data_IF_334711051350
#
_entry.id   IF_334711051350
#
_cell.length_a   1.000
_cell.length_b   1.000
_cell.length_c   1.000
_cell.angle_alpha   90.00
_cell.angle_beta   90.00
_cell.angle_gamma   90.00
#
_symmetry.space_group_name_H-M   'P 1'
#
loop_
_entity.id
_entity.type
_entity.pdbx_description
1 polymer ?
#
# COMPACT_ATOMS: atom_id res chain seq x y z
N UNK A 1 -19.75 7.89 -14.42
CA UNK A 1 -20.63 7.97 -13.12
C UNK A 1 -19.70 8.72 -12.35
N UNK A 2 -20.37 9.57 -11.41
CA UNK A 2 -19.87 10.09 -10.36
C UNK A 2 -18.42 9.23 -9.15
N UNK A 3 -17.38 10.23 -8.82
CA UNK A 3 -16.61 9.28 -7.70
C UNK A 3 -17.21 8.58 -6.83
N UNK A 4 -17.30 7.59 -6.63
CA UNK A 4 -18.00 6.44 -5.15
C UNK A 4 -17.01 5.44 -4.41
N UNK A 5 -15.92 6.01 -4.72
CA UNK A 5 -14.65 5.44 -3.65
C UNK A 5 -13.19 6.25 -4.22
N UNK A 6 -12.56 6.94 -2.60
CA UNK A 6 -11.63 7.47 -2.71
C UNK A 6 -10.59 6.39 -1.93
N UNK A 7 -9.32 6.00 -2.42
CA UNK A 7 -7.95 5.12 -1.66
C UNK A 7 -6.77 6.30 -2.12
N UNK A 8 -6.93 6.45 -0.44
CA UNK A 8 -5.37 7.49 -0.41
C UNK A 8 -4.36 6.78 0.33
N UNK A 9 -3.42 6.51 0.04
CA UNK A 9 -2.22 5.27 0.24
C UNK A 9 -1.54 6.63 0.82
N UNK A 10 -0.85 6.93 1.85
CA UNK A 10 0.04 7.85 2.42
C UNK A 10 1.25 6.92 3.08
N UNK A 11 2.16 8.32 3.18
CA UNK A 11 3.61 7.30 3.82
C UNK A 11 3.38 6.53 4.67
N UNK A 12 2.51 7.11 6.41
CA UNK A 12 2.21 6.39 7.69
C UNK A 12 0.61 6.06 7.50
N UNK A 13 -0.23 6.39 6.86
CA UNK A 13 -1.56 5.70 6.89
C UNK A 13 -2.18 5.71 5.58
N UNK A 14 -3.22 5.04 5.49
CA UNK A 14 -3.59 4.81 4.48
C UNK A 14 -5.27 4.61 4.66
N UNK A 15 -6.34 5.02 3.69
CA UNK A 15 -7.60 5.43 3.94
C UNK A 15 -8.45 5.19 2.52
N UNK A 16 -9.84 4.93 3.11
CA UNK A 16 -10.62 4.38 2.10
C UNK A 16 -12.17 5.09 2.91
N UNK A 17 -12.16 6.11 1.78
CA UNK A 17 -13.83 7.36 2.07
C UNK A 17 -14.50 6.34 0.95
N UNK A 18 -15.76 6.48 0.94
CA UNK A 18 -16.98 6.00 0.42
C UNK A 18 -17.86 7.30 0.35
N UNK A 19 -18.44 7.99 -1.06
CA UNK A 19 -19.04 8.69 -1.38
C UNK A 19 -20.31 8.20 -1.56
N UNK A 20 -21.29 9.25 -1.33
CA UNK A 20 -22.62 8.82 -1.62
C UNK A 20 -23.01 9.13 -3.25
N UNK A 21 -24.77 9.55 -3.79
CA UNK A 21 -24.70 10.12 -4.54
C UNK A 21 -24.67 11.27 -5.10
N UNK A 22 -24.94 12.14 -4.00
CA UNK A 22 -24.44 13.94 -3.87
C UNK A 22 -22.97 13.78 -3.52
N UNK A 23 -22.00 12.66 -3.99
CA UNK A 23 -20.39 13.23 -3.48
C UNK A 23 -20.18 13.49 -1.84
N UNK A 24 -21.06 13.19 -1.47
CA UNK A 24 -20.93 13.59 0.33
C UNK A 24 -20.23 12.54 0.76
N UNK A 25 -19.06 12.61 1.85
CA UNK A 25 -18.91 10.98 2.75
C UNK A 25 -19.48 10.15 3.45
N UNK A 26 -20.27 9.15 2.62
CA UNK A 26 -20.88 8.19 3.42
C UNK A 26 -19.97 7.36 4.71
N UNK A 27 -18.79 7.31 4.50
CA UNK A 27 -18.12 5.93 5.12
C UNK A 27 -16.42 6.48 4.52
N UNK A 28 -16.18 6.00 6.33
CA UNK A 28 -14.52 6.52 6.32
C UNK A 28 -14.02 5.48 7.32
N UNK A 29 -12.80 4.66 6.60
CA UNK A 29 -11.56 3.99 7.44
C UNK A 29 -10.49 3.91 7.04
N UNK A 30 -9.79 3.99 7.90
CA UNK A 30 -8.55 4.81 8.29
C UNK A 30 -7.26 3.60 8.86
N UNK A 31 -6.00 3.21 8.17
CA UNK A 31 -5.22 2.70 9.29
C UNK A 31 -4.05 3.85 9.29
N UNK A 32 -4.18 4.25 10.76
CA UNK A 32 -2.83 4.64 11.22
C UNK A 32 -1.34 4.01 12.32
N UNK A 33 -2.01 3.30 12.25
CA UNK A 33 -1.24 2.30 13.53
C UNK A 33 -0.45 1.76 13.31
N UNK A 34 -0.32 0.99 11.81
CA UNK A 34 0.38 0.01 11.09
C UNK A 34 1.03 0.40 10.11
N UNK A 35 2.33 0.10 9.82
CA UNK A 35 2.99 0.63 8.53
C UNK A 35 2.62 -0.68 7.08
N UNK A 36 1.78 -1.62 7.69
CA UNK A 36 1.69 -2.28 6.94
C UNK A 36 0.58 -1.61 5.90
N UNK A 37 0.65 -1.95 4.11
CA UNK A 37 -0.58 -0.74 3.63
C UNK A 37 -0.28 0.29 3.73
N UNK A 38 0.87 1.07 3.42
CA UNK A 38 1.18 2.10 4.01
C UNK A 38 2.88 2.57 2.74
N UNK A 39 2.70 3.76 2.73
CA UNK A 39 4.03 3.96 1.96
C UNK A 39 5.18 3.60 2.48
N UNK A 40 5.19 3.56 4.01
CA UNK A 40 6.25 3.13 4.36
C UNK A 40 6.71 1.55 4.28
N UNK A 41 5.65 0.76 4.09
CA UNK A 41 5.82 -0.54 3.64
C UNK A 41 7.01 -0.32 2.54
N UNK A 42 6.50 -0.13 1.49
CA UNK A 42 6.78 0.24 0.49
C UNK A 42 8.33 0.63 0.36
N UNK A 43 8.63 1.95 1.19
CA UNK A 43 10.19 2.49 1.81
C UNK A 43 11.44 1.13 1.97
N UNK A 44 10.50 0.56 2.82
CA UNK A 44 11.12 -0.76 3.80
C UNK A 44 11.71 -1.62 3.20
N UNK A 45 10.60 -2.35 1.95
CA UNK A 45 11.16 -3.29 0.97
C UNK A 45 11.91 -2.90 -0.36
N UNK A 46 11.84 -1.36 -0.61
CA UNK A 46 12.62 -0.80 -1.98
C UNK A 46 14.43 -0.98 -0.97
N UNK A 47 14.42 -0.79 0.54
CA UNK A 47 15.84 -0.25 0.97
C UNK A 47 16.44 -2.14 1.27
N UNK A 48 15.81 -3.16 1.46
CA UNK A 48 15.96 -4.36 1.66
C UNK A 48 16.65 -5.15 0.40
N UNK A 49 15.24 -4.72 -0.48
CA UNK A 49 15.78 -5.21 -2.01
C UNK A 49 17.29 -4.03 -2.85
N UNK A 50 17.43 -3.29 -2.01
CA UNK A 50 18.85 -2.51 -2.40
C UNK A 50 18.12 -1.76 -3.67
N UNK A 51 17.12 -1.20 -3.85
CA UNK A 51 16.10 -0.77 -5.42
C UNK A 51 16.32 0.99 -4.68
N UNK A 52 15.64 1.86 -5.27
CA UNK A 52 15.25 3.04 -5.50
C UNK A 52 13.53 2.85 -5.16
N UNK A 53 12.55 3.95 -4.40
CA UNK A 53 11.77 3.34 -4.02
C UNK A 53 10.29 3.39 -5.61
N UNK A 54 11.03 4.55 -6.48
CA UNK A 54 10.26 4.93 -7.24
C UNK A 54 10.52 3.67 -8.61
N UNK A 55 11.43 3.04 -8.77
CA UNK A 55 11.75 1.57 -9.43
C UNK A 55 11.43 0.34 -9.42
N UNK A 56 10.10 0.55 -7.93
CA UNK A 56 9.44 -0.64 -7.67
C UNK A 56 8.58 -1.24 -8.97
N UNK A 57 7.85 -0.32 -8.68
CA UNK A 57 6.49 0.01 -10.28
C UNK A 57 7.11 -0.90 -11.46
N UNK A 58 8.27 -0.62 -11.77
CA UNK A 58 8.30 -0.80 -13.20
C UNK A 58 9.13 -2.44 -13.00
N UNK A 59 9.81 -2.80 -11.88
CA UNK A 59 10.58 -3.74 -11.50
C UNK A 59 8.81 -4.84 -11.35
N UNK A 60 8.42 -4.61 -10.60
CA UNK A 60 6.76 -5.55 -10.17
C UNK A 60 6.22 -5.99 -11.63
N UNK A 61 6.40 -4.95 -12.64
CA UNK A 61 5.91 -5.25 -14.03
C UNK A 61 6.16 -6.71 -14.78
N UNK A 62 8.02 -6.44 -14.50
CA UNK A 62 8.61 -7.65 -15.01
C UNK A 62 8.80 -8.74 -14.48
N UNK A 63 7.81 -9.41 -13.47
CA UNK A 63 7.55 -10.36 -12.71
C UNK A 63 6.89 -11.73 -13.44
N UNK A 64 7.90 -12.74 -13.70
CA UNK A 64 6.77 -14.01 -14.33
C UNK A 64 6.27 -14.60 -13.30
N UNK A 65 7.23 -14.93 -12.31
CA UNK A 65 7.12 -15.80 -10.96
C UNK A 65 6.73 -14.93 -9.86
N UNK A 66 5.80 -14.01 -9.51
CA UNK A 66 5.79 -13.66 -8.48
C UNK A 66 5.77 -14.51 -7.15
N UNK A 67 6.21 -14.02 -5.57
CA UNK A 67 6.83 -14.69 -4.77
C UNK A 67 5.59 -14.09 -3.85
N UNK A 68 4.89 -15.54 -2.82
CA UNK A 68 3.62 -15.04 -1.80
C UNK A 68 4.59 -14.89 -0.90
N UNK A 69 4.60 -13.35 -0.18
CA UNK A 69 4.60 -13.14 1.09
C UNK A 69 3.83 -13.43 2.22
N UNK A 70 4.25 -14.59 3.58
CA UNK A 70 3.09 -15.15 4.07
C UNK A 70 2.76 -14.02 5.30
N UNK A 71 3.81 -13.35 5.60
CA UNK A 71 3.71 -12.02 6.71
C UNK A 71 3.17 -10.87 6.24
N UNK A 72 2.27 -10.54 6.84
CA UNK A 72 1.61 -9.03 6.69
C UNK A 72 2.56 -7.90 7.41
N UNK A 73 2.87 -8.48 9.06
CA UNK A 73 3.82 -7.43 9.42
C UNK A 73 5.25 -6.86 8.89
N UNK A 74 5.72 -5.71 8.41
CA UNK A 74 6.69 -5.51 7.79
C UNK A 74 7.99 -6.44 8.51
N UNK A 75 8.17 -6.28 9.87
CA UNK A 75 9.26 -6.51 10.13
C UNK A 75 9.38 -8.18 10.23
N UNK A 76 8.36 -8.99 10.01
CA UNK A 76 8.30 -10.67 9.42
C UNK A 76 8.49 -10.76 8.35
N UNK A 77 7.69 -9.77 6.94
CA UNK A 77 8.74 -9.74 6.05
C UNK A 77 9.66 -9.47 5.49
N UNK A 78 10.35 -8.69 6.55
CA UNK A 78 11.90 -8.59 6.05
C UNK A 78 12.82 -9.57 6.14
N UNK A 79 12.45 -11.12 7.00
CA UNK A 79 12.72 -12.22 6.97
C UNK A 79 12.31 -12.94 5.96
N UNK A 80 11.52 -12.69 4.87
CA UNK A 80 11.28 -13.53 3.60
C UNK A 80 11.73 -12.72 2.55
N UNK A 81 12.65 -11.95 2.46
CA UNK A 81 13.41 -11.15 1.07
C UNK A 81 15.01 -11.72 1.13
#
# INVERSE_FOLDING_TARGET
GPVRTVIDIGGQDSKVIRLDESGEMDTFLMNTKCAAGTGRFLEAMARILGVPLEHLGELSMRSEHPVDLSSTCIVMAESEV
#
